data_IF_561147544825
#
_entry.id   IF_561147544825
#
_cell.length_a   1.000
_cell.length_b   1.000
_cell.length_c   1.000
_cell.angle_alpha   90.00
_cell.angle_beta   90.00
_cell.angle_gamma   90.00
#
_symmetry.space_group_name_H-M   'P 1'
#
loop_
_entity.id
_entity.type
_entity.pdbx_description
1 polymer ?
#
# COMPACT_ATOMS: atom_id res chain seq x y z
N UNK A 1 -16.23 -7.67 7.30
CA UNK A 1 -16.85 -7.76 8.37
C UNK A 1 -16.45 -6.47 9.19
N UNK A 2 -15.41 -5.26 8.58
CA UNK A 2 -14.99 -4.21 8.77
C UNK A 2 -13.74 -4.62 10.07
N UNK A 3 -13.03 -5.60 10.44
CA UNK A 3 -12.67 -6.12 11.58
C UNK A 3 -11.17 -6.61 11.16
N UNK A 4 -9.92 -6.15 11.55
CA UNK A 4 -9.10 -7.18 11.36
C UNK A 4 -9.07 -8.34 12.48
N UNK A 5 -8.09 -9.34 11.84
CA UNK A 5 -7.62 -11.05 12.91
C UNK A 5 -6.71 -11.27 13.16
N UNK A 6 -5.74 -10.67 14.23
CA UNK A 6 -4.83 -11.78 14.06
C UNK A 6 -4.57 -13.39 14.51
N UNK A 7 -3.79 -14.10 14.26
CA UNK A 7 -4.49 -15.70 14.12
C UNK A 7 -2.50 -15.95 14.62
N UNK A 8 -2.36 -17.13 15.72
CA UNK A 8 -0.85 -17.79 15.74
C UNK A 8 -1.22 -18.50 14.12
N UNK A 9 -0.16 -19.74 13.98
CA UNK A 9 -0.15 -20.58 13.17
C UNK A 9 -0.49 -21.95 13.10
N UNK A 10 -1.10 -22.23 14.45
CA UNK A 10 -2.46 -23.28 14.67
C UNK A 10 -3.71 -22.62 14.38
N UNK A 11 -3.97 -21.47 13.64
CA UNK A 11 -5.18 -21.11 13.30
C UNK A 11 -6.51 -20.42 14.88
N UNK A 12 -5.53 -20.13 16.05
CA UNK A 12 -6.14 -19.55 17.16
C UNK A 12 -6.35 -17.97 16.46
N UNK A 13 -7.68 -17.46 16.85
CA UNK A 13 -7.55 -16.03 16.99
C UNK A 13 -7.27 -15.46 18.50
N UNK A 14 -5.85 -14.81 18.11
CA UNK A 14 -4.99 -14.14 18.88
C UNK A 14 -6.23 -12.59 19.70
N UNK A 15 -6.43 -11.48 18.40
CA UNK A 15 -6.95 -10.53 18.61
C UNK A 15 -7.62 -10.07 17.06
N UNK A 16 -9.09 -9.35 17.62
CA UNK A 16 -10.11 -9.00 16.90
C UNK A 16 -9.15 -7.15 16.89
N UNK A 17 -9.79 -6.69 15.84
CA UNK A 17 -9.10 -4.95 15.89
C UNK A 17 -10.22 -4.59 15.17
N UNK A 18 -10.94 -3.58 15.94
CA UNK A 18 -12.17 -2.86 15.66
C UNK A 18 -12.19 -1.86 15.63
N UNK A 19 -12.42 -0.87 14.63
CA UNK A 19 -12.46 0.60 14.51
C UNK A 19 -12.30 1.26 13.40
N UNK A 20 -12.58 0.31 12.25
CA UNK A 20 -12.26 0.48 11.00
C UNK A 20 -14.47 0.63 10.39
N UNK A 21 -15.11 1.33 9.80
CA UNK A 21 -16.50 1.60 9.94
C UNK A 21 -16.73 1.13 8.19
N UNK A 22 -16.17 0.53 7.59
CA UNK A 22 -16.41 -0.03 6.17
C UNK A 22 -15.53 -1.40 6.20
N UNK A 23 -15.46 -1.81 5.04
CA UNK A 23 -14.21 -3.11 4.55
C UNK A 23 -12.83 -2.90 4.45
N UNK A 24 -12.60 -3.26 5.84
CA UNK A 24 -10.57 -3.32 5.50
C UNK A 24 -10.26 -4.51 3.95
N UNK A 25 -9.35 -3.67 3.70
CA UNK A 25 -8.92 -4.38 2.39
C UNK A 25 -7.55 -4.55 2.36
N UNK A 26 -6.61 -4.34 3.31
CA UNK A 26 -5.58 -4.73 3.65
C UNK A 26 -5.32 -4.15 4.84
N UNK A 27 -4.15 -5.31 5.31
CA UNK A 27 -3.29 -5.02 6.21
C UNK A 27 -2.25 -5.82 6.52
N UNK A 28 -1.06 -4.71 7.19
CA UNK A 28 0.52 -5.53 6.59
C UNK A 28 1.00 -5.51 8.14
N UNK A 29 2.15 -6.11 8.39
CA UNK A 29 2.96 -5.67 9.86
C UNK A 29 4.11 -4.78 9.29
N UNK A 30 4.45 -3.94 10.73
CA UNK A 30 5.85 -3.47 10.17
C UNK A 30 6.83 -4.28 9.82
N UNK A 31 8.27 -4.24 10.11
CA UNK A 31 9.46 -4.86 9.71
C UNK A 31 9.78 -5.75 10.90
N UNK A 32 9.83 -4.81 11.79
CA UNK A 32 9.83 -5.37 13.35
C UNK A 32 8.78 -6.42 14.00
N UNK A 33 7.80 -6.53 13.23
CA UNK A 33 6.83 -7.44 13.38
C UNK A 33 5.65 -6.67 14.76
N UNK A 34 6.08 -5.48 15.31
CA UNK A 34 5.35 -4.86 16.26
C UNK A 34 4.10 -3.99 16.13
N UNK A 35 3.53 -3.77 14.75
CA UNK A 35 2.84 -3.13 14.94
C UNK A 35 1.99 -3.23 13.59
N UNK A 36 0.83 -3.33 13.22
CA UNK A 36 -0.32 -3.45 11.21
C UNK A 36 -0.78 -2.30 11.29
N UNK A 37 -0.26 -1.84 9.89
CA UNK A 37 -1.08 -0.79 9.37
C UNK A 37 -2.17 -1.68 8.63
N UNK A 38 -3.39 -0.97 8.74
CA UNK A 38 -4.64 -1.10 7.68
C UNK A 38 -5.08 0.12 6.60
N UNK A 39 -6.02 -0.66 5.54
CA UNK A 39 -6.57 0.43 4.96
C UNK A 39 -7.60 0.00 4.54
N UNK A 40 -8.75 0.74 4.40
CA UNK A 40 -10.19 0.74 4.57
C UNK A 40 -11.02 1.40 3.27
N UNK A 41 -12.06 0.93 2.87
CA UNK A 41 -12.95 1.44 2.23
C UNK A 41 -13.30 2.72 2.89
N UNK A 42 -13.30 2.54 4.61
CA UNK A 42 -13.68 4.14 5.37
C UNK A 42 -12.85 5.50 4.66
N UNK A 43 -11.88 5.62 3.80
CA UNK A 43 -11.27 6.06 2.57
C UNK A 43 -9.87 6.63 4.92
N UNK A 44 -9.74 5.80 5.22
CA UNK A 44 -8.35 5.86 6.42
C UNK A 44 -7.61 4.64 6.32
N UNK A 45 -6.67 5.08 6.88
CA UNK A 45 -5.91 4.33 7.48
C UNK A 45 -5.87 3.96 9.03
N UNK A 46 -5.32 3.00 9.62
CA UNK A 46 -5.12 2.68 10.68
C UNK A 46 -3.92 1.83 11.20
N UNK A 47 -2.90 2.37 12.34
CA UNK A 47 -1.81 1.86 13.08
C UNK A 47 -2.18 0.97 14.06
N UNK A 48 -2.15 -0.09 14.74
CA UNK A 48 -2.30 -0.79 15.40
C UNK A 48 -1.30 -1.05 16.18
N UNK A 49 -1.02 -1.71 17.46
CA UNK A 49 -0.34 -2.52 17.98
C UNK A 49 -0.84 -3.82 18.62
N UNK A 50 -0.06 -5.20 18.61
CA UNK A 50 -0.53 -6.49 18.96
C UNK A 50 -1.79 -6.52 19.85
N UNK A 51 -1.92 -5.89 20.64
CA UNK A 51 -3.11 -6.27 21.33
C UNK A 51 -4.23 -5.23 21.00
N UNK A 52 -4.47 -4.76 19.75
CA UNK A 52 -5.56 -4.80 19.01
C UNK A 52 -6.16 -2.97 19.06
N UNK A 53 -5.00 -2.02 19.88
CA UNK A 53 -5.30 -0.67 20.13
C UNK A 53 -4.59 0.11 19.08
N UNK A 54 -5.80 0.67 18.41
CA UNK A 54 -5.29 1.98 17.12
C UNK A 54 -5.05 2.85 17.80
N UNK A 55 -3.21 3.05 17.56
CA UNK A 55 -2.46 4.01 17.90
C UNK A 55 -2.52 5.03 17.03
N UNK A 56 -2.83 5.15 16.04
CA UNK A 56 -3.22 6.40 15.13
C UNK A 56 -4.15 5.63 14.07
N UNK A 57 -4.98 7.19 13.48
CA UNK A 57 -6.04 6.91 12.40
C UNK A 57 -5.15 8.00 11.43
N UNK A 58 -4.94 8.01 10.18
CA UNK A 58 -4.51 8.69 8.97
C UNK A 58 -5.92 8.80 8.15
N UNK A 59 -5.92 10.33 7.99
CA UNK A 59 -7.22 10.83 7.16
C UNK A 59 -6.54 11.64 6.18
N UNK A 60 -7.05 11.84 5.19
CA UNK A 60 -6.50 12.84 3.93
C UNK A 60 -6.73 12.40 2.86
N UNK A 61 -6.94 11.13 2.26
CA UNK A 61 -7.87 10.52 1.19
C UNK A 61 -9.42 10.84 1.02
N UNK A 62 -9.28 11.30 -0.23
CA UNK A 62 -10.90 11.35 -0.83
C UNK A 62 -11.65 10.12 -0.96
N UNK A 63 -11.24 9.13 -1.10
CA UNK A 63 -11.64 7.74 -1.25
C UNK A 63 -11.05 6.51 -1.03
N UNK A 64 -11.66 5.33 -0.88
CA UNK A 64 -11.54 4.18 0.06
C UNK A 64 -10.12 3.78 -0.58
N UNK A 65 -9.02 3.23 0.80
CA UNK A 65 -7.83 3.30 0.34
C UNK A 65 -7.40 1.45 0.50
N UNK A 66 -6.72 1.63 -0.72
CA UNK A 66 -6.66 0.11 -1.34
C UNK A 66 -5.94 -0.64 -0.34
N UNK A 67 -4.76 -0.04 -0.47
CA UNK A 67 -3.75 -0.77 -0.17
C UNK A 67 -2.33 0.19 0.97
N UNK A 68 -2.10 -0.25 1.72
CA UNK A 68 -1.10 0.36 2.98
C UNK A 68 0.25 -0.38 3.66
N UNK A 69 1.35 -0.04 3.15
CA UNK A 69 3.01 -0.66 3.79
C UNK A 69 3.97 0.43 4.13
N UNK A 70 4.45 -0.31 5.12
CA UNK A 70 5.63 0.22 5.80
C UNK A 70 6.86 0.50 4.51
N UNK A 71 7.44 1.50 4.96
CA UNK A 71 8.95 1.24 4.08
C UNK A 71 10.17 0.01 4.83
N UNK A 72 10.84 0.03 4.51
CA UNK A 72 11.68 -1.27 4.59
C UNK A 72 12.56 -1.16 6.29
N UNK A 73 12.77 0.41 6.21
CA UNK A 73 13.22 0.83 7.50
C UNK A 73 11.95 0.74 8.80
N UNK A 74 10.65 1.02 8.35
CA UNK A 74 9.48 0.82 9.15
C UNK A 74 9.03 2.50 9.88
N UNK A 75 9.64 3.09 9.36
CA UNK A 75 9.47 4.74 9.57
C UNK A 75 8.58 5.38 9.02
N UNK A 76 8.39 4.84 8.02
CA UNK A 76 7.12 5.92 6.91
C UNK A 76 6.00 4.73 6.56
N UNK A 77 4.89 5.08 5.66
CA UNK A 77 4.22 4.21 5.52
C UNK A 77 3.40 4.87 3.87
N UNK A 78 3.49 4.14 2.93
CA UNK A 78 3.03 4.55 2.03
C UNK A 78 1.49 4.04 1.55
N UNK A 79 0.44 4.99 1.07
CA UNK A 79 -0.82 4.49 0.62
C UNK A 79 -1.03 4.40 -0.71
N UNK A 80 -2.14 3.58 -1.04
CA UNK A 80 -2.81 3.94 -2.29
C UNK A 80 -4.10 4.15 -2.51
N UNK A 81 -4.85 4.52 -3.17
CA UNK A 81 -6.40 4.99 -2.76
C UNK A 81 -6.64 5.21 -4.49
N UNK A 82 -8.25 4.80 -4.37
CA UNK A 82 -9.48 4.89 -5.44
C UNK A 82 -10.03 6.57 -5.56
N UNK A 83 -8.63 7.37 -4.45
CA UNK A 83 -8.76 8.46 -5.11
C UNK A 83 -7.62 9.07 -6.13
N UNK A 84 -6.70 8.12 -6.84
CA UNK A 84 -5.73 8.27 -8.35
C UNK A 84 -4.74 8.86 -7.34
N UNK A 85 -4.66 9.03 -5.79
CA UNK A 85 -3.25 9.40 -5.65
C UNK A 85 -3.00 8.36 -4.62
N UNK A 86 -1.61 8.33 -4.23
CA UNK A 86 -0.49 7.97 -2.97
C UNK A 86 -0.39 8.94 -2.06
N UNK A 87 0.01 8.45 -0.80
CA UNK A 87 0.43 9.74 -0.22
C UNK A 87 1.48 8.85 1.05
N UNK A 88 2.52 9.28 1.24
CA UNK A 88 3.93 9.51 1.92
C UNK A 88 3.15 9.52 3.29
N UNK A 89 3.30 8.77 4.15
CA UNK A 89 2.85 9.22 5.76
C UNK A 89 4.09 9.17 6.58
N UNK A 90 4.49 9.96 7.58
CA UNK A 90 5.11 9.22 9.41
C UNK A 90 4.21 8.95 10.29
N UNK A 91 5.08 8.26 11.07
CA UNK A 91 4.02 6.92 11.87
C UNK A 91 2.78 8.16 12.68
N UNK A 92 2.99 9.29 13.16
CA UNK A 92 1.96 10.29 13.41
C UNK A 92 0.64 10.46 12.64
N UNK A 93 0.98 10.05 11.49
CA UNK A 93 -0.07 10.06 10.52
C UNK A 93 -0.03 11.44 9.70
N UNK A 94 1.17 12.57 10.06
CA UNK A 94 1.51 13.35 9.43
C UNK A 94 1.11 13.04 7.15
N UNK A 95 0.70 13.33 6.59
CA UNK A 95 1.03 13.23 5.16
C UNK A 95 2.30 13.96 5.12
N UNK A 96 3.46 13.39 4.45
CA UNK A 96 4.60 13.88 4.03
C UNK A 96 4.92 14.19 2.27
N UNK A 97 3.92 13.80 1.87
CA UNK A 97 3.99 13.95 0.38
C UNK A 97 3.18 13.12 -0.16
N UNK A 98 2.07 13.86 -1.63
CA UNK A 98 1.27 13.29 -2.17
C UNK A 98 2.04 13.23 -3.98
N UNK A 99 1.46 11.99 -4.28
CA UNK A 99 1.98 11.71 -5.06
C UNK A 99 0.63 11.53 -5.87
N UNK A 100 0.29 12.86 -7.55
CA UNK A 100 -0.31 12.37 -8.21
C UNK A 100 0.37 12.08 -9.66
N UNK A 101 -0.36 11.51 -10.87
CA UNK A 101 -0.46 11.43 -12.12
C UNK A 101 -0.82 9.80 -12.43
N UNK A 102 -1.54 9.13 -11.53
CA UNK A 102 -2.44 8.24 -12.25
C UNK A 102 -3.90 8.74 -12.52
N UNK A 103 -4.30 8.00 -13.46
CA UNK A 103 -5.57 8.91 -13.82
C UNK A 103 -6.78 7.95 -13.46
N UNK A 104 -6.42 7.17 -12.57
CA UNK A 104 -7.55 6.27 -11.96
C UNK A 104 -7.11 5.63 -10.98
N UNK A 105 -8.06 4.54 -10.15
CA UNK A 105 -7.65 4.74 -8.51
C UNK A 105 -6.37 3.55 -8.57
N UNK A 106 -5.46 3.69 -7.65
CA UNK A 106 -4.25 3.42 -7.36
C UNK A 106 -4.73 2.04 -6.36
N UNK A 107 -4.38 1.04 -7.29
CA UNK A 107 -4.90 -0.29 -6.07
C UNK A 107 -3.75 -0.34 -5.31
N UNK A 108 -2.45 -0.62 -5.27
CA UNK A 108 -1.58 -0.82 -4.95
C UNK A 108 -0.34 0.25 -5.09
N UNK A 109 0.27 0.45 -3.33
CA UNK A 109 1.24 0.69 -3.62
C UNK A 109 3.03 0.23 -2.83
N UNK A 110 4.18 -0.09 -3.16
CA UNK A 110 5.47 -0.76 -2.73
C UNK A 110 6.63 -0.11 -2.50
N UNK A 111 7.41 -0.18 -1.75
CA UNK A 111 8.43 -0.04 -1.61
C UNK A 111 9.71 -0.43 -2.15
N UNK A 112 10.56 0.16 -2.68
CA UNK A 112 11.82 -0.24 -3.05
C UNK A 112 12.33 -1.14 -1.90
N UNK A 113 13.39 -2.50 -2.21
CA UNK A 113 14.28 -3.05 -0.72
C UNK A 113 15.06 -1.89 0.15
N UNK A 114 15.53 -1.33 -1.17
CA UNK A 114 16.45 0.03 -0.12
C UNK A 114 15.36 1.17 0.38
N UNK A 115 14.12 0.93 -0.14
CA UNK A 115 13.37 2.23 0.72
C UNK A 115 13.25 3.57 -0.17
N UNK A 116 14.30 3.77 -1.47
CA UNK A 116 14.30 4.88 -1.85
C UNK A 116 13.67 5.41 -2.90
N UNK A 117 12.31 4.34 -2.98
CA UNK A 117 11.65 4.20 -4.74
C UNK A 117 10.27 3.68 -4.42
N UNK A 118 9.29 4.29 -4.89
CA UNK A 118 8.05 3.54 -4.43
C UNK A 118 7.30 3.11 -6.09
N UNK A 119 6.88 1.88 -6.54
CA UNK A 119 5.76 1.55 -7.42
C UNK A 119 4.79 1.15 -6.91
N UNK A 120 3.72 1.73 -8.11
CA UNK A 120 2.48 1.84 -7.67
C UNK A 120 1.88 1.21 -9.06
N UNK A 121 0.48 0.16 -8.89
CA UNK A 121 -0.37 -0.41 -9.96
C UNK A 121 -1.47 0.70 -9.78
N UNK A 122 -2.01 0.57 -11.20
CA UNK A 122 -3.66 1.29 -10.79
C UNK A 122 -4.56 0.94 -12.04
N UNK A 123 -5.65 1.06 -11.59
CA UNK A 123 -7.05 1.08 -12.72
C UNK A 123 -6.76 1.41 -14.37
N UNK A 124 -5.83 2.68 -14.44
CA UNK A 124 -5.50 3.58 -15.41
C UNK A 124 -4.62 2.08 -16.81
N UNK A 125 -4.07 0.92 -15.98
CA UNK A 125 -3.76 -0.40 -16.99
C UNK A 125 -1.82 0.38 -16.77
N UNK A 126 -1.52 0.81 -16.14
CA UNK A 126 -0.12 1.30 -15.85
C UNK A 126 0.32 1.33 -14.61
N UNK A 127 1.34 1.10 -14.55
CA UNK A 127 2.50 1.39 -13.24
C UNK A 127 3.26 2.42 -13.07
N UNK A 128 3.37 2.61 -12.07
CA UNK A 128 4.69 4.40 -12.05
C UNK A 128 5.74 4.24 -10.91
N UNK A 129 6.54 4.01 -11.08
CA UNK A 129 7.58 4.30 -10.36
C UNK A 129 8.31 6.23 -9.79
N UNK A 130 8.67 6.21 -8.34
CA UNK A 130 8.73 7.12 -7.84
C UNK A 130 9.66 7.34 -7.10
N UNK A 131 9.82 8.48 -7.19
CA UNK A 131 11.15 9.01 -5.83
C UNK A 131 10.02 9.49 -4.66
N UNK A 132 10.55 9.32 -3.60
CA UNK A 132 10.04 9.90 -2.00
C UNK A 132 9.46 10.90 -2.02
N UNK A 133 10.15 12.08 -2.97
CA UNK A 133 9.38 13.43 -2.82
C UNK A 133 8.04 14.01 -4.15
N UNK A 134 7.37 12.33 -4.62
CA UNK A 134 6.00 12.57 -5.27
C UNK A 134 6.68 12.94 -6.79
N UNK A 135 7.79 12.52 -7.28
CA UNK A 135 8.05 12.61 -8.64
C UNK A 135 8.41 11.27 -9.80
N UNK A 136 7.71 11.35 -10.59
CA UNK A 136 7.38 9.86 -11.65
C UNK A 136 8.94 10.00 -12.37
N UNK A 137 9.89 8.74 -12.08
CA UNK A 137 10.45 8.40 -12.53
C UNK A 137 10.39 7.80 -14.05
N UNK A 138 8.98 6.92 -13.82
CA UNK A 138 9.00 6.04 -15.27
C UNK A 138 7.45 5.45 -14.87
N UNK A 139 6.89 5.64 -16.10
CA UNK A 139 5.44 4.96 -16.21
C UNK A 139 5.75 3.95 -17.43
N UNK A 140 5.69 2.55 -16.39
CA UNK A 140 5.49 1.33 -17.34
C UNK A 140 4.48 1.30 -17.99
N UNK A 141 4.02 0.83 -19.46
CA UNK A 141 2.98 0.99 -20.33
C UNK A 141 3.15 -0.66 -20.93
N UNK A 142 2.39 -1.59 -20.78
CA UNK A 142 1.98 -2.44 -21.83
C UNK A 142 1.02 -3.63 -21.08
N UNK A 143 0.33 -3.06 -20.36
CA UNK A 143 -0.85 -4.24 -19.32
C UNK A 143 -2.26 -3.67 -20.40
N UNK A 144 -3.07 -4.21 -20.93
CA UNK A 144 -4.18 -3.83 -21.76
C UNK A 144 -5.53 -3.96 -20.89
N UNK A 145 -5.34 -3.86 -19.12
CA UNK A 145 -6.32 -3.74 -18.30
C UNK A 145 -6.21 -3.38 -16.60
N UNK A 146 -6.37 -2.95 -16.15
CA UNK A 146 -6.46 -2.21 -14.73
C UNK A 146 -5.08 -3.61 -13.86
N UNK A 147 -4.34 -2.92 -13.44
CA UNK A 147 -3.23 -3.58 -13.15
C UNK A 147 -3.58 -3.50 -11.38
N UNK A 148 -3.61 -4.69 -10.74
CA UNK A 148 -4.09 -5.13 -9.26
C UNK A 148 -3.22 -4.75 -8.42
N UNK A 149 -1.67 -5.11 -8.73
CA UNK A 149 -0.54 -4.87 -7.81
C UNK A 149 0.48 -5.10 -8.60
N UNK A 150 1.50 -4.88 -7.91
CA UNK A 150 3.00 -4.77 -8.41
C UNK A 150 3.81 -4.95 -6.94
N UNK A 151 5.01 -5.64 -7.36
CA UNK A 151 6.20 -5.53 -6.41
C UNK A 151 7.56 -6.04 -6.84
N UNK A 152 8.52 -5.22 -5.98
CA UNK A 152 9.87 -5.26 -6.24
C UNK A 152 10.49 -6.55 -5.91
N UNK A 153 11.27 -7.34 -6.83
CA UNK A 153 11.99 -8.63 -6.62
C UNK A 153 12.66 -8.03 -5.32
N UNK A 154 13.92 -9.09 -4.39
CA UNK A 154 13.83 -8.61 -2.91
C UNK A 154 15.35 -7.64 -3.30
N UNK A 155 15.61 -8.18 -4.80
CA UNK A 155 17.29 -6.73 -5.28
C UNK A 155 17.05 -5.88 -5.47
N UNK A 156 15.64 -5.32 -5.83
CA UNK A 156 15.08 -4.50 -6.41
C UNK A 156 15.76 -4.23 -7.99
N UNK A 157 15.93 -4.76 -8.93
CA UNK A 157 16.37 -4.78 -10.56
C UNK A 157 15.16 -5.41 -11.18
N UNK A 158 14.22 -5.89 -10.74
CA UNK A 158 12.66 -6.46 -11.40
C UNK A 158 11.63 -5.74 -10.85
N UNK A 159 10.89 -5.48 -11.27
CA UNK A 159 9.36 -5.56 -10.80
C UNK A 159 8.40 -6.71 -11.41
N UNK A 160 7.33 -7.42 -10.84
CA UNK A 160 6.47 -8.42 -11.18
C UNK A 160 5.34 -7.10 -11.05
N UNK A 161 4.17 -7.64 -12.32
CA UNK A 161 2.95 -6.90 -11.99
C UNK A 161 1.62 -8.12 -12.43
N UNK A 162 0.48 -8.03 -12.19
CA UNK A 162 -0.74 -8.73 -12.20
C UNK A 162 -1.81 -8.02 -12.51
N UNK A 163 -2.12 -8.55 -13.47
CA UNK A 163 -3.33 -7.74 -14.34
C UNK A 163 -4.49 -8.54 -14.54
N UNK A 164 -5.70 -7.68 -14.72
CA UNK A 164 -7.16 -8.43 -14.77
C UNK A 164 -7.35 -8.92 -16.67
N UNK A 165 -6.21 -8.18 -17.32
CA UNK A 165 -5.69 -8.60 -18.38
C UNK A 165 -5.56 -10.38 -18.85
N UNK A 166 -5.31 -10.86 -17.57
CA UNK A 166 -5.15 -12.59 -17.43
C UNK A 166 -3.61 -12.86 -17.36
N UNK A 167 -2.65 -11.46 -17.22
CA UNK A 167 -1.42 -11.69 -17.19
C UNK A 167 -0.68 -11.77 -16.15
N UNK A 168 0.34 -11.64 -15.98
CA UNK A 168 1.86 -11.76 -15.05
C UNK A 168 2.67 -10.75 -16.21
N UNK A 169 3.78 -9.75 -15.41
CA UNK A 169 4.54 -9.05 -16.09
C UNK A 169 5.91 -8.95 -15.83
N UNK A 170 6.84 -9.03 -16.13
CA UNK A 170 8.18 -8.70 -15.30
C UNK A 170 8.84 -7.60 -16.48
N UNK A 171 9.08 -6.38 -15.72
CA UNK A 171 10.14 -5.58 -15.67
C UNK A 171 11.18 -5.59 -15.42
N UNK A 172 12.50 -5.57 -16.03
CA UNK A 172 13.69 -4.57 -15.85
C UNK A 172 13.56 -3.43 -15.28
N UNK A 173 15.05 -2.68 -14.55
CA UNK A 173 14.41 -1.58 -13.99
C UNK A 173 16.55 -1.72 -14.64
N UNK A 174 16.98 -2.08 -15.51
CA UNK A 174 18.32 -1.76 -15.62
C UNK A 174 18.38 -1.25 -17.02
#
# INVERSE_FOLDING_TARGET
DNTLKLWNLNGQCLHTFTGHSCEVLSANFSPDGQTIISASWDNTLKLWNLNGQCLHTFTGHSNSVSGANFSPDGQTIISASNDKTLKLWDLNGQCLHIFTGHSDGVQGAHFSPDGQTIISASGDSTLKLWNLNGQCLHTFTGHSNWVQNANFSPDGQTIISASHDNTLKLWNLN
#
